data_IF_558601836584
#
_entry.id   IF_558601836584
#
_cell.length_a   1.000
_cell.length_b   1.000
_cell.length_c   1.000
_cell.angle_alpha   90.00
_cell.angle_beta   90.00
_cell.angle_gamma   90.00
#
_symmetry.space_group_name_H-M   'P 1'
#
loop_
_entity.id
_entity.type
_entity.pdbx_description
1 polymer ?
#
# COMPACT_ATOMS: atom_id res chain seq x y z
N UNK A 1 -5.23 10.43 3.39
CA UNK A 1 -4.23 9.91 2.91
C UNK A 1 -4.59 8.36 1.87
N UNK A 2 -3.59 8.09 0.85
CA UNK A 2 -3.47 6.81 0.48
C UNK A 2 -2.22 5.78 1.05
N UNK A 3 -2.49 4.78 1.93
CA UNK A 3 -1.48 4.05 2.87
C UNK A 3 -1.02 2.94 1.27
N UNK A 4 0.20 2.70 1.02
CA UNK A 4 0.41 1.58 0.34
C UNK A 4 1.49 0.50 0.84
N UNK A 5 1.44 -0.32 0.13
CA UNK A 5 2.47 -1.85 0.92
C UNK A 5 3.27 -1.36 1.84
N UNK A 6 4.36 -0.63 1.05
CA UNK A 6 5.61 -0.29 1.92
C UNK A 6 5.20 0.65 3.24
N UNK A 7 4.25 1.49 2.90
CA UNK A 7 4.51 2.03 4.47
C UNK A 7 4.38 1.13 5.80
N UNK A 8 2.84 0.47 5.35
CA UNK A 8 2.83 -0.56 6.26
C UNK A 8 3.73 -1.70 6.51
N UNK A 9 4.52 -2.35 5.74
CA UNK A 9 5.82 -3.27 5.96
C UNK A 9 6.74 -2.24 7.20
N UNK A 10 7.18 -0.92 6.51
CA UNK A 10 8.11 -0.14 7.45
C UNK A 10 7.39 0.07 8.40
N UNK A 11 5.87 0.00 9.24
CA UNK A 11 5.11 -0.07 10.43
C UNK A 11 5.58 -1.17 10.85
N UNK A 12 5.03 -2.57 10.21
CA UNK A 12 5.06 -3.76 10.62
C UNK A 12 6.40 -4.31 11.54
N UNK A 13 7.51 -4.27 10.40
CA UNK A 13 8.74 -4.28 10.40
C UNK A 13 9.58 -3.88 11.39
N UNK A 14 8.63 -2.58 11.54
CA UNK A 14 9.65 -1.33 12.77
C UNK A 14 11.57 -1.01 11.98
N UNK A 15 11.00 -0.89 10.88
CA UNK A 15 12.10 0.05 9.91
C UNK A 15 12.13 1.79 10.41
N UNK A 16 13.29 1.88 10.09
CA UNK A 16 14.06 2.87 10.56
C UNK A 16 13.12 4.39 10.70
N UNK A 17 11.96 4.20 9.24
CA UNK A 17 10.95 5.40 8.89
C UNK A 17 9.76 4.82 9.49
N UNK A 18 10.03 3.88 10.18
CA UNK A 18 8.27 3.31 10.73
C UNK A 18 7.63 4.14 11.81
N UNK A 19 8.35 4.98 12.73
CA UNK A 19 7.09 6.46 13.26
C UNK A 19 7.05 7.46 12.58
N UNK A 20 8.01 7.94 11.70
CA UNK A 20 7.36 8.64 10.11
C UNK A 20 5.91 8.11 10.03
N UNK A 21 6.16 6.78 9.38
CA UNK A 21 4.80 6.41 8.29
C UNK A 21 3.34 6.69 9.79
N UNK A 22 3.80 6.18 11.23
CA UNK A 22 2.78 5.79 11.73
C UNK A 22 2.07 7.54 12.48
N UNK A 23 3.00 8.27 12.68
CA UNK A 23 2.41 9.71 12.66
C UNK A 23 1.85 10.56 11.51
N UNK A 24 2.55 10.01 10.13
CA UNK A 24 1.35 10.61 8.71
C UNK A 24 0.37 10.28 8.79
N UNK A 25 -0.19 8.54 9.56
CA UNK A 25 -1.18 7.86 9.71
C UNK A 25 -2.13 8.27 10.77
N UNK A 26 -1.42 8.82 11.86
CA UNK A 26 -2.42 9.16 12.93
C UNK A 26 -2.51 10.73 12.61
N UNK A 27 -1.94 11.46 12.06
CA UNK A 27 -2.10 13.03 11.60
C UNK A 27 -4.04 13.28 10.86
N UNK A 28 -4.32 12.25 9.78
CA UNK A 28 -5.63 12.08 9.12
C UNK A 28 -5.85 10.82 8.69
N UNK A 29 -6.90 10.97 8.20
CA UNK A 29 -7.93 9.53 7.83
C UNK A 29 -7.21 9.27 6.89
N UNK A 30 -6.75 7.80 7.41
CA UNK A 30 -5.79 6.74 5.64
C UNK A 30 -7.05 5.37 5.51
N UNK A 31 -6.65 5.82 4.53
CA UNK A 31 -6.88 4.38 3.25
C UNK A 31 -6.11 3.50 2.70
N UNK A 32 -6.37 2.61 2.79
CA UNK A 32 -5.24 1.37 1.53
C UNK A 32 -5.87 0.82 0.64
N UNK A 33 -5.80 0.43 -0.49
CA UNK A 33 -6.59 -0.29 -1.45
C UNK A 33 -6.67 -2.02 -1.30
N UNK A 34 -7.82 -2.65 -1.25
CA UNK A 34 -7.70 -4.12 -0.97
C UNK A 34 -6.34 -4.90 -1.47
N UNK A 35 -6.02 -4.65 -2.87
CA UNK A 35 -4.88 -4.57 -3.20
C UNK A 35 -3.30 -4.94 -2.81
N UNK A 36 -3.41 -3.37 -1.92
CA UNK A 36 -2.29 -3.29 -1.82
C UNK A 36 -2.18 -4.00 -0.17
N UNK A 37 -3.46 -4.15 0.50
CA UNK A 37 -3.79 -4.99 2.07
C UNK A 37 -3.30 -6.38 1.74
N UNK A 38 -3.24 -7.30 0.24
CA UNK A 38 -3.06 -8.31 0.33
C UNK A 38 -2.06 -8.27 -0.12
N UNK A 39 -0.96 -7.54 -1.27
CA UNK A 39 0.06 -7.74 -1.31
C UNK A 39 1.31 -7.68 -0.22
N UNK A 40 0.45 -6.66 1.28
CA UNK A 40 1.29 -6.31 2.50
C UNK A 40 1.57 -7.65 3.15
N UNK A 41 0.31 -8.50 3.46
CA UNK A 41 0.08 -9.63 4.09
C UNK A 41 0.41 -10.77 3.49
N UNK A 42 -0.10 -10.99 2.12
CA UNK A 42 0.37 -12.28 1.52
C UNK A 42 1.84 -12.64 1.01
N UNK A 43 2.51 -11.54 0.31
CA UNK A 43 3.30 -11.70 -0.72
C UNK A 43 4.33 -10.63 0.15
N UNK A 44 4.30 -9.94 0.94
CA UNK A 44 5.58 -9.31 1.78
C UNK A 44 5.57 -10.16 3.36
N UNK A 45 4.54 -9.37 4.01
CA UNK A 45 4.63 -10.39 5.63
C UNK A 45 4.78 -11.86 5.77
N UNK A 46 4.43 -12.32 4.83
CA UNK A 46 4.30 -13.90 4.93
C UNK A 46 5.38 -14.57 4.57
N UNK A 47 5.49 -13.94 3.10
CA UNK A 47 6.73 -14.66 2.55
C UNK A 47 8.26 -13.81 2.59
N UNK A 48 8.66 -12.82 3.89
CA UNK A 48 9.79 -12.45 3.75
C UNK A 48 10.11 -11.79 5.35
N UNK A 49 8.76 -11.49 6.15
CA UNK A 49 8.92 -11.21 7.35
C UNK A 49 8.84 -12.33 8.35
N UNK A 50 9.67 -12.51 9.68
CA UNK A 50 9.28 -13.38 10.73
C UNK A 50 7.61 -13.99 10.94
N UNK A 51 7.58 -15.13 11.15
CA UNK A 51 5.87 -15.55 10.95
C UNK A 51 5.00 -14.86 12.19
N UNK A 52 5.88 -14.87 13.29
CA UNK A 52 5.12 -13.62 14.65
C UNK A 52 4.88 -12.04 14.60
N UNK A 53 6.11 -11.62 13.42
CA UNK A 53 5.52 -10.12 13.05
C UNK A 53 4.81 -10.32 11.77
N UNK A 54 4.37 -11.08 11.09
CA UNK A 54 3.68 -10.69 9.92
C UNK A 54 2.04 -11.28 10.60
N UNK A 55 1.98 -12.65 11.46
CA UNK A 55 0.24 -12.30 12.67
C UNK A 55 0.20 -11.07 12.75
N UNK A 56 0.78 -9.95 13.25
CA UNK A 56 0.62 -8.91 13.69
C UNK A 56 -0.20 -7.36 12.54
N UNK A 57 -0.05 -8.07 11.11
CA UNK A 57 -0.50 -7.39 9.74
C UNK A 57 -1.92 -6.31 10.57
N UNK A 58 -2.74 -7.47 10.56
CA UNK A 58 -4.71 -7.01 10.84
C UNK A 58 -4.37 -6.05 12.32
N UNK A 59 -3.56 -6.54 13.67
CA UNK A 59 -3.12 -5.69 14.70
C UNK A 59 -3.06 -3.90 14.34
N UNK A 60 -1.93 -4.30 13.36
CA UNK A 60 -1.38 -2.87 13.36
C UNK A 60 -2.53 -1.81 11.82
N UNK A 61 -2.73 -2.87 11.49
CA UNK A 61 -3.58 -1.94 10.38
C UNK A 61 -5.28 -1.43 11.29
N UNK A 62 -5.52 -2.49 12.45
CA UNK A 62 -6.92 -1.63 13.30
C UNK A 62 -6.25 -0.75 14.25
N UNK A 63 -4.64 -0.93 15.01
CA UNK A 63 -4.42 0.41 15.73
C UNK A 63 -4.44 1.92 15.26
N UNK A 64 -4.06 1.31 13.25
CA UNK A 64 -4.00 2.83 13.11
C UNK A 64 -5.09 3.32 12.12
N UNK A 65 -6.33 2.56 12.81
CA UNK A 65 -7.81 3.13 11.99
C UNK A 65 -7.30 3.09 10.39
N UNK A 66 -6.88 2.36 9.21
CA UNK A 66 -6.40 2.61 8.29
C UNK A 66 -7.87 2.00 7.47
N UNK A 67 -8.62 2.23 6.82
CA UNK A 67 -9.76 1.93 6.39
C UNK A 67 -9.22 1.31 4.50
N UNK A 68 -9.90 -0.06 4.60
CA UNK A 68 -9.22 -0.78 3.80
C UNK A 68 -10.33 -0.71 2.37
N UNK A 69 -10.21 -0.41 0.99
CA UNK A 69 -11.33 0.18 0.24
C UNK A 69 -10.62 -0.58 -0.96
N UNK A 70 -12.01 -1.24 -1.37
CA UNK A 70 -12.55 -2.36 -2.38
C UNK A 70 -11.80 -1.44 -4.12
N UNK A 71 -10.85 -3.06 -4.58
CA UNK A 71 -10.37 -2.74 -5.59
C UNK A 71 -11.99 -2.56 -6.77
N UNK A 72 -12.16 -1.43 -7.54
CA UNK A 72 -12.90 -1.03 -8.26
C UNK A 72 -12.53 -1.53 -9.97
N UNK A 73 -13.30 -1.50 -10.87
CA UNK A 73 -12.82 -1.10 -12.61
C UNK A 73 -12.54 0.02 -12.95
N UNK A 74 -13.08 1.18 -12.02
CA UNK A 74 -12.24 2.10 -12.54
C UNK A 74 -10.60 2.29 -11.94
N UNK A 75 -10.71 2.25 -10.87
CA UNK A 75 -9.47 1.92 -10.35
C UNK A 75 -8.43 1.21 -11.00
N UNK A 76 -8.49 0.08 -11.72
CA UNK A 76 -7.98 -0.82 -12.46
C UNK A 76 -8.17 0.02 -14.07
N UNK A 77 -8.92 0.32 -14.19
CA UNK A 77 -9.05 1.67 -15.66
C UNK A 77 -7.88 2.61 -15.63
N UNK A 78 -7.52 3.19 -14.61
CA UNK A 78 -6.55 4.20 -14.11
C UNK A 78 -5.06 3.84 -13.90
N UNK A 79 -5.23 2.80 -13.46
CA UNK A 79 -3.75 2.20 -12.86
C UNK A 79 -3.28 1.47 -14.28
N UNK A 80 -3.89 0.88 -15.47
CA UNK A 80 -3.87 0.99 -16.77
C UNK A 80 -2.97 1.90 -17.71
N UNK A 81 -4.11 3.09 -17.57
CA UNK A 81 -3.41 4.07 -17.84
C UNK A 81 -2.02 4.64 -17.87
N UNK A 82 -2.18 4.87 -16.01
CA UNK A 82 -0.94 5.00 -15.51
C UNK A 82 0.68 4.10 -15.80
N UNK A 83 0.25 2.68 -15.53
CA UNK A 83 0.99 1.54 -15.78
C UNK A 83 1.81 1.55 -17.58
N UNK A 84 1.08 2.15 -18.38
CA UNK A 84 1.58 2.38 -19.55
C UNK A 84 2.31 3.58 -19.56
N UNK A 85 2.44 4.15 -18.84
CA UNK A 85 2.98 6.25 -19.39
C UNK A 85 4.27 5.79 -18.06
N UNK A 86 4.14 5.16 -17.12
CA UNK A 86 4.72 5.05 -15.88
C UNK A 86 5.64 3.70 -15.32
N UNK A 87 4.98 2.60 -16.15
CA UNK A 87 5.17 1.29 -15.69
C UNK A 87 6.36 0.52 -15.92
N UNK A 88 6.76 -0.41 -15.23
CA UNK A 88 8.06 -0.73 -15.39
C UNK A 88 8.70 -1.50 -17.06
N UNK A 89 9.31 -1.13 -17.83
CA UNK A 89 9.40 -1.43 -18.93
C UNK A 89 8.89 -0.20 -19.75
N UNK A 90 8.56 0.82 -19.48
CA UNK A 90 8.10 2.03 -20.38
C UNK A 90 9.24 3.29 -20.67
N UNK A 91 10.59 2.84 -20.21
CA UNK A 91 11.92 3.75 -19.78
C UNK A 91 11.03 4.95 -19.36
N UNK A 92 10.05 5.48 -18.64
CA UNK A 92 10.40 6.47 -17.21
C UNK A 92 10.97 6.02 -15.90
N UNK A 93 11.19 7.28 -15.30
CA UNK A 93 12.05 6.77 -14.59
C UNK A 93 11.22 5.98 -13.13
N UNK A 94 10.12 6.72 -13.24
CA UNK A 94 9.09 6.11 -11.95
C UNK A 94 8.73 4.66 -11.56
N UNK A 95 9.16 3.84 -12.76
CA UNK A 95 9.42 2.40 -12.76
C UNK A 95 8.10 1.84 -12.04
N UNK A 96 6.92 2.13 -12.21
CA UNK A 96 5.73 1.60 -11.03
C UNK A 96 5.62 0.17 -11.47
N UNK A 97 5.74 -0.62 -10.75
CA UNK A 97 4.77 -2.00 -10.77
C UNK A 97 3.61 -2.50 -10.38
N UNK A 98 3.14 -3.57 -10.28
CA UNK A 98 1.72 -4.08 -10.11
C UNK A 98 1.13 -3.61 -8.68
N UNK A 99 1.91 -3.20 -7.49
CA UNK A 99 1.31 -2.96 -5.99
C UNK A 99 1.38 -1.64 -6.22
N UNK A 100 1.85 -1.16 -6.58
CA UNK A 100 2.08 0.80 -6.69
C UNK A 100 0.69 0.76 -7.37
N UNK A 101 0.24 0.43 -8.58
CA UNK A 101 -1.06 0.59 -9.44
C UNK A 101 -2.03 0.66 -8.35
N UNK A 102 -2.14 0.16 -7.45
CA UNK A 102 -3.38 0.12 -6.66
C UNK A 102 -3.39 1.49 -5.97
N UNK A 103 -2.51 1.42 -5.13
CA UNK A 103 -2.30 2.67 -4.03
C UNK A 103 -2.33 4.44 -5.10
N UNK A 104 -1.94 4.26 -6.33
CA UNK A 104 -1.76 5.18 -7.09
C UNK A 104 -3.21 5.60 -7.94
N UNK A 105 -3.95 4.36 -8.21
CA UNK A 105 -5.32 4.19 -8.61
C UNK A 105 -6.31 4.60 -7.70
N UNK A 106 -6.21 4.23 -6.01
CA UNK A 106 -6.95 4.81 -5.47
C UNK A 106 -6.51 5.75 -4.73
N UNK A 107 -5.26 6.87 -5.19
CA UNK A 107 -5.02 7.88 -4.84
C UNK A 107 -5.60 9.38 -6.32
N UNK A 108 -5.47 8.68 -7.00
CA UNK A 108 -6.60 9.26 -7.84
C UNK A 108 -7.99 9.25 -8.24
N UNK A 109 -8.51 8.46 -7.81
CA UNK A 109 -9.80 8.14 -7.49
C UNK A 109 -10.42 9.08 -6.01
N UNK A 110 -9.80 9.06 -5.52
CA UNK A 110 -10.04 10.02 -4.21
C UNK A 110 -10.20 11.43 -3.92
N UNK A 111 -8.93 12.09 -5.08
CA UNK A 111 -8.57 13.53 -4.97
C UNK A 111 -7.18 14.25 -5.54
#
# INVERSE_FOLDING_TARGET
MIVDTSAVIAMLANEPDAHHHALAVALQPARMSAGNYLEAGGIVADSILDPVVARRLDEVLAESDIEIEPVTRLHATLSRQAYRDFGRGSGHPANLNFGDCFAHALAVDSG
#
